data_IF_924214657409
#
_entry.id   IF_924214657409
#
_cell.length_a   1.000
_cell.length_b   1.000
_cell.length_c   1.000
_cell.angle_alpha   90.00
_cell.angle_beta   90.00
_cell.angle_gamma   90.00
#
_symmetry.space_group_name_H-M   'P 1'
#
loop_
_entity.id
_entity.type
_entity.pdbx_description
1 polymer ?
#
# COMPACT_ATOMS: atom_id res chain seq x y z
N UNK A 1 0.85 15.12 3.11
CA UNK A 1 -0.02 14.35 4.28
C UNK A 1 -0.59 16.05 5.45
N UNK A 2 -1.52 15.52 5.97
CA UNK A 2 -2.21 16.02 7.04
C UNK A 2 -1.13 16.64 7.76
N UNK A 3 -0.26 17.55 8.29
CA UNK A 3 0.70 17.37 9.38
C UNK A 3 0.39 18.05 10.57
N UNK A 4 -1.13 18.66 10.69
CA UNK A 4 -1.66 19.21 12.14
C UNK A 4 -3.27 18.72 11.93
N UNK A 5 -3.62 18.41 13.41
CA UNK A 5 -4.86 17.87 13.25
C UNK A 5 -6.58 19.38 12.62
N UNK A 6 -5.50 20.15 12.49
CA UNK A 6 -6.76 21.47 12.17
C UNK A 6 -6.44 21.67 10.46
N UNK A 7 -5.88 20.67 9.32
CA UNK A 7 -5.54 20.37 8.40
C UNK A 7 -6.62 20.14 7.60
N UNK A 8 -7.43 21.39 6.56
CA UNK A 8 -8.75 20.47 6.07
C UNK A 8 -8.83 19.36 5.84
N UNK A 9 -7.56 18.47 5.36
CA UNK A 9 -7.39 17.81 4.74
C UNK A 9 -7.50 16.34 5.76
N UNK A 10 -7.96 17.04 6.63
CA UNK A 10 -8.08 15.88 7.85
C UNK A 10 -9.32 14.65 7.89
N UNK A 11 -10.52 15.42 7.50
CA UNK A 11 -11.71 14.89 7.26
C UNK A 11 -12.30 14.12 6.25
N UNK A 12 -11.13 14.85 5.13
CA UNK A 12 -11.42 13.87 3.62
C UNK A 12 -10.33 12.23 4.31
N UNK A 13 -9.22 12.74 4.55
CA UNK A 13 -8.65 11.50 4.76
C UNK A 13 -9.09 10.35 5.56
N UNK A 14 -9.78 10.65 6.98
CA UNK A 14 -10.55 10.33 7.83
C UNK A 14 -11.53 9.50 7.16
N UNK A 15 -12.07 10.54 5.91
CA UNK A 15 -13.66 9.51 5.01
C UNK A 15 -12.69 8.44 4.23
N UNK A 16 -11.83 8.83 3.43
CA UNK A 16 -10.93 7.43 2.90
C UNK A 16 -10.53 6.54 3.36
N UNK A 17 -9.95 6.81 4.88
CA UNK A 17 -9.57 5.61 5.62
C UNK A 17 -11.35 4.71 6.26
N UNK A 18 -11.82 5.35 6.75
CA UNK A 18 -13.27 4.75 6.47
C UNK A 18 -13.86 3.60 5.37
N UNK A 19 -13.53 4.07 4.04
CA UNK A 19 -14.05 3.56 2.86
C UNK A 19 -13.01 2.58 2.78
N UNK A 20 -11.75 2.78 3.21
CA UNK A 20 -10.78 1.37 2.94
C UNK A 20 -11.66 0.49 3.74
N UNK A 21 -11.80 0.49 4.94
CA UNK A 21 -12.07 -0.36 6.12
C UNK A 21 -13.17 -1.33 5.87
N UNK A 22 -14.00 -1.02 4.37
CA UNK A 22 -15.07 -1.76 3.94
C UNK A 22 -14.31 -1.95 2.57
N UNK A 23 -13.28 -2.24 2.17
CA UNK A 23 -12.78 -2.55 0.99
C UNK A 23 -12.83 -4.03 0.72
N UNK A 24 -13.09 -4.76 0.13
CA UNK A 24 -13.77 -6.00 0.31
C UNK A 24 -12.63 -6.70 -1.10
N UNK A 25 -12.61 -5.72 -2.04
CA UNK A 25 -11.91 -6.17 -3.44
C UNK A 25 -10.42 -6.30 -3.01
N UNK A 26 -9.77 -7.83 -4.28
CA UNK A 26 -8.17 -7.99 -3.69
C UNK A 26 -7.44 -6.22 -3.58
N UNK A 27 -6.75 -6.07 -3.14
CA UNK A 27 -5.56 -4.97 -2.52
C UNK A 27 -4.07 -5.57 -2.05
N UNK A 28 -3.46 -5.36 -3.32
CA UNK A 28 -2.18 -5.48 -3.20
C UNK A 28 -0.83 -4.35 -2.35
N UNK A 29 0.11 -5.08 -1.45
CA UNK A 29 0.70 -4.19 -0.93
C UNK A 29 2.30 -4.42 -1.33
N UNK A 30 3.11 -3.93 -2.15
CA UNK A 30 3.89 -3.98 -2.50
C UNK A 30 4.92 -2.88 -2.41
N UNK A 31 6.01 -2.98 -1.44
CA UNK A 31 6.94 -1.91 -0.32
C UNK A 31 8.20 -2.09 -1.32
N UNK A 32 9.19 -0.80 -0.59
CA UNK A 32 10.40 -0.77 -0.81
C UNK A 32 11.01 -0.86 0.93
N UNK A 33 11.73 -2.33 0.43
CA UNK A 33 12.31 -2.99 2.00
C UNK A 33 12.76 -1.51 2.41
N UNK A 34 14.08 -0.76 1.92
CA UNK A 34 14.62 0.38 2.14
C UNK A 34 14.26 1.88 1.81
N UNK A 35 12.93 2.15 1.87
CA UNK A 35 12.04 3.37 1.96
C UNK A 35 12.29 3.74 3.12
N UNK A 36 13.08 4.89 4.05
CA UNK A 36 12.71 5.18 5.52
C UNK A 36 11.63 6.43 5.38
N UNK A 37 10.98 7.05 4.19
CA UNK A 37 10.16 7.72 3.97
C UNK A 37 8.48 7.33 4.14
N UNK A 38 8.38 5.93 3.94
CA UNK A 38 7.01 4.94 4.45
C UNK A 38 7.27 4.36 5.46
N UNK A 39 8.72 3.96 5.55
CA UNK A 39 8.91 2.55 6.77
C UNK A 39 7.96 1.58 7.14
N UNK A 40 7.49 1.17 7.70
CA UNK A 40 6.65 0.30 7.93
C UNK A 40 5.19 0.54 7.39
N UNK A 41 4.10 1.20 7.01
CA UNK A 41 3.08 1.85 6.25
C UNK A 41 2.26 0.76 5.50
N UNK A 42 2.71 -0.41 5.16
CA UNK A 42 2.32 -1.19 4.82
C UNK A 42 1.82 -2.38 5.18
N UNK A 43 1.82 -2.23 6.40
CA UNK A 43 1.50 -3.15 7.40
C UNK A 43 -0.24 -2.86 8.53
N UNK A 44 -0.12 -1.51 8.39
CA UNK A 44 -1.67 -0.73 8.55
C UNK A 44 -2.32 -0.64 7.84
N UNK A 45 -2.00 -0.97 6.58
CA UNK A 45 -2.77 -1.11 5.30
C UNK A 45 -3.36 -2.35 5.22
N UNK A 46 -2.35 -3.52 5.43
CA UNK A 46 -2.98 -4.56 5.16
C UNK A 46 -3.92 -4.99 6.21
N UNK A 47 -3.62 -4.48 7.38
CA UNK A 47 -4.34 -5.16 8.54
C UNK A 47 -5.73 -4.50 8.51
N UNK A 48 -5.70 -3.01 8.00
CA UNK A 48 -6.79 -2.16 8.08
C UNK A 48 -8.24 -2.95 6.65
N UNK A 49 -8.03 -3.05 5.55
CA UNK A 49 -8.20 -3.39 4.18
C UNK A 49 -8.77 -5.08 4.03
N UNK A 50 -10.20 -5.16 4.27
CA UNK A 50 -10.46 -6.39 4.29
C UNK A 50 -10.11 -7.37 2.64
N UNK A 51 -10.12 -6.53 2.11
CA UNK A 51 -9.44 -6.99 0.88
C UNK A 51 -8.13 -7.54 0.62
N UNK A 52 -7.38 -7.00 1.27
CA UNK A 52 -6.10 -7.34 1.38
C UNK A 52 -5.87 -8.84 2.24
N UNK A 53 -6.56 -9.60 3.06
CA UNK A 53 -6.24 -10.69 3.26
C UNK A 53 -6.03 -11.31 2.60
N UNK A 54 -4.92 -12.16 2.89
CA UNK A 54 -4.41 -13.85 2.16
C UNK A 54 -3.90 -13.61 0.49
N UNK A 55 -3.26 -11.87 0.30
CA UNK A 55 -3.01 -11.53 -0.69
C UNK A 55 -2.17 -11.23 -0.39
N UNK A 56 -1.02 -11.75 -1.83
CA UNK A 56 0.76 -12.15 -2.19
C UNK A 56 1.86 -10.25 -1.89
N UNK A 57 1.41 -10.02 -0.47
CA UNK A 57 1.88 -8.43 -0.19
C UNK A 57 3.48 -8.90 -0.21
N UNK A 58 4.64 -7.95 -0.32
CA UNK A 58 5.70 -8.24 -0.42
C UNK A 58 6.48 -7.19 -0.44
N UNK A 59 7.83 -6.95 0.42
CA UNK A 59 8.47 -5.57 0.50
C UNK A 59 10.28 -6.23 -0.53
N UNK A 60 10.13 -5.46 -1.00
CA UNK A 60 11.62 -5.55 -2.45
C UNK A 60 12.55 -4.64 -2.06
N UNK A 61 14.03 -4.93 -2.84
CA UNK A 61 14.97 -4.44 -2.51
C UNK A 61 14.98 -3.10 -3.19
N UNK A 62 14.29 -2.14 -2.89
CA UNK A 62 14.07 -0.78 -3.37
C UNK A 62 13.91 0.03 -1.86
N UNK A 63 14.29 1.39 -2.85
CA UNK A 63 13.49 2.48 -1.44
C UNK A 63 12.44 3.17 -2.00
N UNK A 64 12.59 4.47 -2.02
CA UNK A 64 11.28 5.48 -1.94
C UNK A 64 10.84 5.03 -3.56
N UNK A 65 11.76 5.31 -5.03
CA UNK A 65 11.42 5.19 -5.69
C UNK A 65 11.24 3.90 -6.70
N UNK A 66 10.43 3.07 -5.64
CA UNK A 66 10.46 1.87 -6.03
C UNK A 66 10.31 1.23 -7.74
N UNK A 67 9.83 1.49 -8.34
CA UNK A 67 9.74 1.67 -10.03
C UNK A 67 10.82 2.09 -10.65
N UNK A 68 12.44 2.62 -9.50
CA UNK A 68 13.15 3.17 -10.52
C UNK A 68 14.31 1.41 -9.96
N UNK A 69 14.35 1.36 -9.05
CA UNK A 69 14.87 0.47 -8.13
C UNK A 69 14.77 -0.81 -8.50
N UNK A 70 13.50 -1.09 -8.59
CA UNK A 70 12.76 -2.91 -8.98
C UNK A 70 11.69 -2.65 -9.77
N UNK A 71 11.76 -1.92 -11.35
CA UNK A 71 10.62 -1.57 -11.96
C UNK A 71 9.89 -3.43 -12.61
N UNK A 72 11.13 -4.07 -13.02
CA UNK A 72 10.55 -5.38 -13.32
C UNK A 72 10.17 -6.40 -12.28
N UNK A 73 10.62 -6.64 -10.95
CA UNK A 73 9.92 -7.19 -10.12
C UNK A 73 8.88 -6.61 -9.79
N UNK A 74 8.53 -5.35 -9.65
CA UNK A 74 7.20 -4.93 -9.61
C UNK A 74 6.22 -5.49 -10.12
N UNK A 75 6.78 -5.18 -11.80
CA UNK A 75 5.84 -5.30 -12.76
C UNK A 75 5.39 -6.91 -12.82
N UNK A 76 6.18 -7.72 -12.48
CA UNK A 76 6.42 -9.22 -12.65
C UNK A 76 5.08 -9.68 -11.24
N UNK A 77 5.27 -9.00 -10.59
CA UNK A 77 4.21 -9.24 -9.13
C UNK A 77 2.85 -8.78 -9.26
N UNK A 78 2.60 -7.58 -10.07
CA UNK A 78 1.56 -7.05 -10.43
C UNK A 78 0.92 -7.80 -11.56
N UNK A 79 1.28 -8.64 -12.49
CA UNK A 79 1.11 -9.72 -13.75
C UNK A 79 0.92 -10.99 -12.92
N UNK A 80 1.54 -11.17 -12.35
CA UNK A 80 1.42 -12.38 -11.51
C UNK A 80 0.33 -12.58 -10.61
N UNK A 81 0.15 -11.58 -10.14
CA UNK A 81 -1.59 -11.15 -9.28
C UNK A 81 -2.57 -10.75 -9.45
N UNK A 82 -2.35 -10.24 -10.84
CA UNK A 82 -3.75 -10.08 -11.79
C UNK A 82 -4.30 -11.47 -12.51
N UNK A 83 -3.41 -12.47 -12.75
CA UNK A 83 -3.66 -13.58 -13.32
C UNK A 83 -3.93 -14.54 -12.58
N UNK A 84 -3.92 -14.54 -10.93
CA UNK A 84 -4.27 -15.27 -9.94
C UNK A 84 -5.50 -14.82 -9.14
N UNK A 85 -6.02 -14.04 -9.78
CA UNK A 85 -7.25 -13.06 -8.82
C UNK A 85 -8.22 -12.91 -9.47
#
# INVERSE_FOLDING_TARGET
>A
MPTSPDDPAVPANRAAWEALGRWDKPFLAIFGYRDPILGQADGPLIKHIPGAAGQPHARIKASHFIQEDSGTELAERMLSWQQAT
#
